data_IF_263825599095
#
_entry.id   IF_263825599095
#
_cell.length_a   1.000
_cell.length_b   1.000
_cell.length_c   1.000
_cell.angle_alpha   90.00
_cell.angle_beta   90.00
_cell.angle_gamma   90.00
#
_symmetry.space_group_name_H-M   'P 1'
#
loop_
_entity.id
_entity.type
_entity.pdbx_description
1 polymer ?
#
# COMPACT_ATOMS: atom_id res chain seq x y z
N UNK A 1 0.82 20.07 -31.55
CA UNK A 1 0.54 19.39 -31.12
C UNK A 1 0.00 20.14 -29.67
N UNK A 2 -1.01 20.42 -29.66
CA UNK A 2 -1.77 20.91 -27.67
C UNK A 2 -1.85 19.85 -27.61
N UNK A 3 -1.52 19.41 -26.01
CA UNK A 3 -1.66 17.96 -24.89
C UNK A 3 -2.89 18.05 -25.32
N UNK A 4 -3.70 18.96 -25.51
CA UNK A 4 -5.50 18.90 -25.37
C UNK A 4 -5.89 17.60 -26.15
N UNK A 5 -4.82 18.10 -28.14
CA UNK A 5 -4.88 17.27 -28.97
C UNK A 5 -5.17 16.10 -29.06
N UNK A 6 -4.48 15.42 -27.12
CA UNK A 6 -4.26 14.28 -27.24
C UNK A 6 -4.61 13.56 -25.76
N UNK A 7 -5.54 14.53 -25.40
CA UNK A 7 -6.10 14.21 -24.53
C UNK A 7 -5.60 14.41 -22.90
N UNK A 8 -4.46 14.40 -22.99
CA UNK A 8 -3.60 15.18 -21.74
C UNK A 8 -3.84 16.32 -20.76
N UNK A 9 -4.79 16.22 -20.86
CA UNK A 9 -5.32 16.82 -19.74
C UNK A 9 -4.52 17.47 -18.60
N UNK A 10 -3.87 16.56 -18.11
CA UNK A 10 -3.03 16.99 -16.68
C UNK A 10 -1.87 17.47 -16.91
N UNK A 11 -1.19 17.49 -18.20
CA UNK A 11 -0.04 17.66 -18.88
C UNK A 11 -0.25 19.09 -19.27
N UNK A 12 -1.51 19.43 -19.98
CA UNK A 12 -2.05 20.81 -20.64
C UNK A 12 -2.02 21.53 -19.01
N UNK A 13 -3.35 21.47 -17.97
CA UNK A 13 -2.78 21.78 -16.98
C UNK A 13 -1.90 22.81 -16.12
N UNK A 14 -0.52 21.69 -16.17
CA UNK A 14 0.35 22.10 -15.79
C UNK A 14 1.54 22.95 -16.49
N UNK A 15 0.83 23.04 -18.03
CA UNK A 15 1.28 24.25 -18.71
C UNK A 15 0.43 25.50 -18.44
N UNK A 16 -0.57 25.49 -18.29
CA UNK A 16 -1.49 26.80 -17.80
C UNK A 16 -1.15 27.16 -16.15
N UNK A 17 -0.80 26.27 -15.09
CA UNK A 17 -0.24 26.85 -14.46
C UNK A 17 0.85 27.34 -14.18
N UNK A 18 2.34 27.00 -15.13
CA UNK A 18 3.03 27.56 -15.26
C UNK A 18 3.02 28.94 -15.94
N UNK A 19 2.29 28.77 -16.55
CA UNK A 19 1.69 30.56 -17.30
C UNK A 19 1.59 31.57 -16.36
N UNK A 20 0.84 30.88 -15.49
CA UNK A 20 -0.12 31.64 -14.22
C UNK A 20 1.18 32.69 -13.02
N UNK A 21 1.95 31.47 -12.94
CA UNK A 21 3.24 31.49 -12.18
C UNK A 21 4.24 32.22 -12.65
N UNK A 22 4.79 32.08 -14.01
CA UNK A 22 6.10 32.56 -14.40
C UNK A 22 5.96 33.89 -15.77
N UNK A 23 4.90 34.55 -15.48
CA UNK A 23 4.79 35.82 -16.46
C UNK A 23 5.31 37.17 -15.55
N UNK A 24 6.39 37.62 -16.65
CA UNK A 24 7.17 39.11 -15.87
C UNK A 24 5.48 40.17 -15.90
N UNK A 25 6.17 40.83 -14.56
CA UNK A 25 5.42 41.98 -14.12
C UNK A 25 4.98 42.59 -15.17
N UNK A 26 5.92 43.77 -16.15
CA UNK A 26 6.16 44.59 -17.47
C UNK A 26 5.68 43.57 -18.66
N UNK A 27 4.93 42.63 -18.72
CA UNK A 27 4.75 42.03 -20.12
C UNK A 27 3.47 42.49 -20.71
N UNK A 28 3.55 42.87 -22.23
CA UNK A 28 2.16 43.65 -23.02
C UNK A 28 1.43 42.43 -23.03
N UNK A 29 0.19 42.74 -22.43
CA UNK A 29 -0.62 41.45 -22.89
C UNK A 29 -0.89 40.44 -21.95
N UNK A 30 0.12 40.63 -21.06
CA UNK A 30 0.01 39.78 -19.47
C UNK A 30 -1.84 39.60 -19.01
N UNK A 31 -2.38 40.74 -18.86
CA UNK A 31 -3.97 40.43 -18.41
C UNK A 31 -4.49 39.24 -18.98
N UNK A 32 -4.44 39.57 -20.52
CA UNK A 32 -5.41 38.61 -21.48
C UNK A 32 -4.55 37.49 -21.70
N UNK A 33 -3.51 37.43 -21.24
CA UNK A 33 -2.60 35.86 -21.54
C UNK A 33 -3.10 34.81 -19.99
N UNK A 34 -3.24 35.73 -19.02
CA UNK A 34 -3.63 35.64 -17.79
C UNK A 34 -4.80 34.87 -18.21
N UNK A 35 -6.41 35.60 -18.20
CA UNK A 35 -7.41 35.28 -18.76
C UNK A 35 -7.51 34.04 -19.56
N UNK A 36 -6.91 34.27 -20.09
CA UNK A 36 -6.77 33.15 -21.26
C UNK A 36 -6.08 31.81 -20.56
N UNK A 37 -4.90 31.71 -19.85
CA UNK A 37 -4.90 30.69 -19.22
C UNK A 37 -5.90 30.18 -18.00
N UNK A 38 -6.31 31.01 -17.28
CA UNK A 38 -7.43 30.85 -16.39
C UNK A 38 -8.53 29.98 -17.38
N UNK A 39 -8.58 30.64 -18.37
CA UNK A 39 -10.27 30.19 -18.72
C UNK A 39 -9.83 28.55 -19.30
N UNK A 40 -8.85 28.09 -20.35
CA UNK A 40 -8.19 27.04 -20.75
C UNK A 40 -7.93 25.89 -19.34
N UNK A 41 -7.32 26.30 -18.25
CA UNK A 41 -7.41 25.49 -17.12
C UNK A 41 -8.52 25.06 -16.77
N UNK A 42 -9.49 25.99 -16.74
CA UNK A 42 -10.72 25.68 -16.39
C UNK A 42 -11.59 24.84 -17.04
N UNK A 43 -11.67 24.78 -18.65
CA UNK A 43 -12.12 23.88 -19.72
C UNK A 43 -11.56 22.49 -19.52
N UNK A 44 -10.19 22.69 -19.24
CA UNK A 44 -9.19 21.47 -19.36
C UNK A 44 -9.63 20.78 -17.77
N UNK A 45 -9.83 21.27 -16.26
CA UNK A 45 -10.19 20.64 -15.39
C UNK A 45 -11.48 20.41 -15.17
N UNK A 46 -12.56 20.86 -16.19
CA UNK A 46 -14.03 20.17 -16.23
C UNK A 46 -13.91 19.01 -17.15
N UNK A 47 -12.81 19.13 -18.28
CA UNK A 47 -12.52 17.99 -19.40
C UNK A 47 -11.80 16.72 -18.49
N UNK A 48 -10.99 17.17 -17.91
CA UNK A 48 -10.08 16.03 -17.44
C UNK A 48 -10.65 15.47 -15.95
N UNK A 49 -11.55 16.09 -15.43
CA UNK A 49 -12.09 15.57 -14.16
C UNK A 49 -13.45 14.54 -14.66
N UNK A 50 -13.88 14.71 -15.28
CA UNK A 50 -14.80 13.25 -16.12
C UNK A 50 -14.19 12.58 -16.52
N UNK A 51 -12.87 12.25 -16.55
CA UNK A 51 -12.27 10.72 -17.05
C UNK A 51 -11.61 10.06 -15.63
N UNK A 52 -11.38 10.55 -15.16
CA UNK A 52 -10.70 10.44 -13.50
C UNK A 52 -12.31 10.35 -12.86
N UNK A 53 -12.69 10.91 -12.65
CA UNK A 53 -13.71 10.84 -11.74
C UNK A 53 -14.50 9.56 -12.15
N UNK A 54 -15.02 8.96 -13.68
CA UNK A 54 -15.21 7.56 -13.87
C UNK A 54 -14.56 6.48 -13.73
N UNK A 55 -13.55 6.72 -13.92
CA UNK A 55 -12.63 5.23 -13.56
C UNK A 55 -12.67 5.14 -11.96
N UNK A 56 -12.41 5.95 -11.23
CA UNK A 56 -12.89 5.81 -9.78
C UNK A 56 -14.10 5.51 -9.03
N UNK A 57 -14.82 6.20 -9.97
CA UNK A 57 -16.30 5.78 -9.73
C UNK A 57 -16.56 4.13 -10.46
N UNK A 58 -15.83 3.91 -11.55
CA UNK A 58 -16.54 2.12 -11.79
C UNK A 58 -15.46 1.24 -11.24
N UNK A 59 -14.76 1.64 -10.26
CA UNK A 59 -13.72 1.17 -9.39
C UNK A 59 -14.66 0.76 -8.28
N UNK A 60 -14.92 1.55 -7.64
CA UNK A 60 -16.05 1.79 -6.28
C UNK A 60 -16.91 1.21 -6.75
N UNK A 61 -17.75 1.19 -7.81
CA UNK A 61 -19.12 0.29 -8.03
C UNK A 61 -18.70 -0.89 -7.95
N UNK A 62 -17.98 -1.72 -8.66
CA UNK A 62 -17.28 -2.68 -8.76
C UNK A 62 -16.86 -3.55 -7.36
N UNK A 63 -16.34 -2.87 -6.35
CA UNK A 63 -15.89 -3.30 -5.46
C UNK A 63 -17.18 -3.29 -4.19
N UNK A 64 -18.56 -2.16 -4.47
CA UNK A 64 -19.68 -2.49 -4.02
C UNK A 64 -20.51 -3.76 -4.37
N UNK A 65 -20.19 -4.18 -5.54
CA UNK A 65 -21.16 -4.88 -6.06
C UNK A 65 -20.35 -6.16 -5.77
N UNK A 66 -19.26 -6.85 -5.19
CA UNK A 66 -18.29 -7.58 -4.96
C UNK A 66 -18.45 -7.45 -3.72
N UNK A 67 -18.90 -6.68 -2.51
CA UNK A 67 -18.96 -6.78 -1.17
C UNK A 67 -20.34 -7.36 -1.07
N UNK A 68 -21.51 -7.20 -1.95
CA UNK A 68 -22.89 -7.93 -2.03
C UNK A 68 -23.01 -8.84 -2.21
N UNK A 69 -21.93 -9.75 -2.57
CA UNK A 69 -21.92 -11.41 -3.26
C UNK A 69 -22.18 -11.93 -1.96
N UNK A 70 -23.32 -13.18 -1.82
CA UNK A 70 -22.99 -14.02 -0.89
C UNK A 70 -22.32 -14.62 -0.98
N UNK A 71 -21.55 -15.21 0.31
CA UNK A 71 -20.43 -16.49 0.58
C UNK A 71 -21.22 -17.67 -0.09
N UNK A 72 -22.53 -17.92 -0.04
CA UNK A 72 -22.47 -19.50 -0.35
C UNK A 72 -22.22 -19.72 -2.41
N UNK A 73 -22.31 -18.14 -3.04
CA UNK A 73 -21.78 -18.92 -4.24
C UNK A 73 -20.07 -19.26 -4.36
N UNK A 74 -19.21 -19.44 -3.53
CA UNK A 74 -18.52 -19.93 -3.49
C UNK A 74 -18.32 -21.06 -2.88
N UNK A 75 -17.30 -21.73 -3.47
CA UNK A 75 -16.44 -22.85 -3.24
C UNK A 75 -16.05 -23.36 -2.08
N UNK A 76 -16.75 -23.08 -0.88
CA UNK A 76 -16.46 -23.34 0.42
C UNK A 76 -17.04 -24.76 1.26
N UNK A 77 -15.40 -25.27 1.73
CA UNK A 77 -16.05 -26.67 2.12
C UNK A 77 -17.11 -26.34 3.51
N UNK A 78 -18.05 -27.46 3.31
CA UNK A 78 -19.60 -27.61 4.39
C UNK A 78 -18.78 -27.19 6.02
N UNK A 79 -18.20 -27.62 6.20
CA UNK A 79 -17.53 -26.35 7.75
C UNK A 79 -17.06 -25.36 7.30
N UNK A 80 -17.11 -24.91 6.67
CA UNK A 80 -16.60 -23.31 6.58
C UNK A 80 -17.78 -22.53 6.11
N UNK A 81 -18.60 -22.59 5.32
CA UNK A 81 -20.14 -22.77 5.02
C UNK A 81 -20.99 -22.43 6.54
N UNK A 82 -20.84 -23.80 7.16
CA UNK A 82 -21.88 -23.78 8.63
C UNK A 82 -20.95 -23.10 9.36
N UNK A 83 -19.74 -22.64 9.53
CA UNK A 83 -19.21 -21.54 10.89
C UNK A 83 -19.63 -20.23 10.06
N UNK A 84 -19.46 -19.76 8.94
CA UNK A 84 -19.79 -18.65 8.47
C UNK A 84 -21.60 -18.45 9.01
N UNK A 85 -22.25 -19.50 8.41
CA UNK A 85 -23.66 -19.08 8.62
C UNK A 85 -23.91 -19.40 10.30
N UNK A 86 -23.23 -19.73 11.15
CA UNK A 86 -23.56 -19.86 12.74
C UNK A 86 -22.79 -18.18 13.25
N UNK A 87 -22.24 -17.18 12.52
CA UNK A 87 -21.36 -16.06 12.77
C UNK A 87 -22.50 -15.48 12.10
N UNK A 88 -23.47 -15.69 11.52
CA UNK A 88 -24.16 -14.79 10.77
C UNK A 88 -23.91 -14.08 9.45
N UNK A 89 -22.42 -14.14 9.29
CA UNK A 89 -22.00 -13.87 7.96
C UNK A 89 -22.25 -14.20 6.49
N UNK A 90 -23.12 -13.40 6.26
CA UNK A 90 -23.74 -13.74 4.82
C UNK A 90 -23.06 -13.53 3.61
N UNK A 91 -22.73 -12.18 3.58
CA UNK A 91 -22.25 -11.57 2.67
C UNK A 91 -20.04 -11.58 2.86
N UNK A 92 -19.63 -11.13 1.20
CA UNK A 92 -18.24 -10.79 1.57
C UNK A 92 -18.35 -9.60 2.05
N UNK A 93 -18.87 -8.49 2.41
CA UNK A 93 -19.16 -8.04 2.68
C UNK A 93 -18.82 -7.85 4.40
N UNK A 94 -19.88 -8.60 5.13
CA UNK A 94 -19.67 -9.12 6.27
C UNK A 94 -18.44 -9.50 6.92
N UNK A 95 -17.78 -10.39 5.76
CA UNK A 95 -16.80 -10.99 6.10
C UNK A 95 -15.23 -10.15 5.97
N UNK A 96 -15.53 -9.11 5.32
CA UNK A 96 -14.61 -8.30 5.45
C UNK A 96 -14.17 -7.33 6.81
N UNK A 97 -15.36 -7.30 7.14
CA UNK A 97 -15.67 -6.50 8.68
C UNK A 97 -15.31 -7.89 9.89
N UNK A 98 -15.00 -8.63 9.41
CA UNK A 98 -14.61 -9.76 11.05
C UNK A 98 -13.44 -9.74 10.79
N UNK A 99 -12.84 -9.95 11.74
CA UNK A 99 -10.83 -9.99 12.45
C UNK A 99 -10.72 -11.67 12.31
N UNK A 100 -9.71 -11.62 11.58
CA UNK A 100 -8.89 -12.96 11.56
C UNK A 100 -9.01 -13.57 13.00
N UNK A 101 -8.93 -12.87 14.21
CA UNK A 101 -9.00 -13.17 15.51
C UNK A 101 -10.34 -13.63 16.05
N UNK A 102 -11.34 -13.41 15.38
CA UNK A 102 -12.89 -13.22 15.72
C UNK A 102 -13.26 -14.64 15.11
N UNK A 103 -13.28 -14.79 13.61
CA UNK A 103 -13.01 -16.07 12.80
C UNK A 103 -12.60 -17.11 13.84
N UNK A 104 -11.41 -17.08 14.32
CA UNK A 104 -10.35 -18.05 15.09
C UNK A 104 -10.80 -18.76 16.34
N UNK A 105 -11.76 -17.43 17.19
CA UNK A 105 -12.16 -17.68 17.95
C UNK A 105 -13.41 -18.29 18.56
N UNK A 106 -13.94 -18.44 17.30
CA UNK A 106 -15.11 -19.56 16.90
C UNK A 106 -14.68 -21.16 16.97
N UNK A 107 -15.25 -21.61 18.49
CA UNK A 107 -14.63 -23.36 18.42
C UNK A 107 -14.71 -24.34 17.47
N UNK A 108 -15.01 -24.09 16.50
CA UNK A 108 -15.54 -24.93 15.16
C UNK A 108 -14.79 -24.76 14.27
N UNK A 109 -14.04 -23.20 14.40
CA UNK A 109 -12.99 -23.32 12.65
C UNK A 109 -12.05 -23.63 13.32
N UNK A 110 -11.23 -24.05 11.97
CA UNK A 110 -10.22 -24.46 11.56
C UNK A 110 -9.28 -23.47 10.83
N UNK A 111 -7.81 -23.96 10.41
CA UNK A 111 -6.71 -23.97 9.86
C UNK A 111 -6.75 -23.90 8.51
N UNK A 112 -7.57 -24.78 8.00
CA UNK A 112 -7.90 -25.32 6.46
C UNK A 112 -9.35 -24.52 6.30
N UNK A 113 -10.06 -24.13 6.89
CA UNK A 113 -11.59 -23.13 6.64
C UNK A 113 -11.12 -21.57 6.36
N UNK A 114 -9.88 -21.26 7.34
CA UNK A 114 -9.26 -19.89 6.81
C UNK A 114 -8.69 -19.40 5.89
N UNK A 115 -7.61 -20.70 5.73
CA UNK A 115 -6.74 -20.30 3.98
C UNK A 115 -7.97 -20.70 2.86
N UNK A 116 -8.87 -21.65 3.10
CA UNK A 116 -10.26 -21.16 2.09
C UNK A 116 -10.69 -20.27 1.46
N UNK A 117 -10.75 -19.15 2.92
CA UNK A 117 -11.67 -17.84 2.58
C UNK A 117 -10.87 -16.90 2.55
N UNK A 118 -9.34 -16.96 3.28
CA UNK A 118 -8.28 -15.88 2.92
C UNK A 118 -8.17 -16.08 1.05
N UNK A 119 -8.22 -17.05 0.36
CA UNK A 119 -8.11 -17.59 -1.09
C UNK A 119 -8.83 -16.70 -1.69
N UNK A 120 -10.48 -16.86 -1.40
CA UNK A 120 -11.37 -16.28 -1.85
C UNK A 120 -11.38 -14.36 -1.67
N UNK A 121 -11.02 -14.66 -0.97
CA UNK A 121 -11.17 -12.89 -0.33
C UNK A 121 -9.91 -12.87 -1.35
N UNK A 122 -8.51 -12.79 -1.21
CA UNK A 122 -7.55 -12.67 -1.87
C UNK A 122 -8.05 -13.07 -3.90
N UNK A 123 -8.86 -13.51 -4.20
CA UNK A 123 -8.93 -13.91 -5.52
C UNK A 123 -10.20 -12.42 -5.89
N UNK A 124 -11.03 -12.28 -5.01
CA UNK A 124 -11.28 -10.63 -5.23
C UNK A 124 -10.80 -9.57 -4.98
N UNK A 125 -9.50 -9.56 -4.64
CA UNK A 125 -8.54 -8.51 -4.23
C UNK A 125 -9.07 -7.51 -2.67
N UNK A 126 -9.80 -8.78 -2.18
CA UNK A 126 -10.59 -8.09 -0.67
C UNK A 126 -9.56 -8.82 -0.01
N UNK A 127 -9.10 -8.23 1.42
CA UNK A 127 -8.45 -8.78 2.69
C UNK A 127 -9.28 -8.77 3.66
N UNK A 128 -8.92 -10.13 4.63
CA UNK A 128 -9.79 -10.65 6.02
C UNK A 128 -9.71 -9.01 6.80
N UNK A 129 -11.03 -8.75 7.12
CA UNK A 129 -11.00 -7.76 8.24
C UNK A 129 -10.42 -5.87 7.63
N UNK A 130 -10.09 -5.79 6.44
CA UNK A 130 -10.51 -4.50 5.74
C UNK A 130 -10.80 -3.48 6.11
N UNK A 131 -12.15 -4.00 7.16
CA UNK A 131 -12.97 -3.17 7.43
C UNK A 131 -13.44 -3.14 9.05
N UNK A 132 -12.67 -4.16 9.51
CA UNK A 132 -12.96 -4.67 10.54
C UNK A 132 -12.54 -3.47 11.24
N UNK A 133 -13.45 -2.48 12.15
CA UNK A 133 -13.33 -1.84 13.38
C UNK A 133 -11.90 -2.21 14.53
N UNK A 134 -11.06 -1.41 14.46
CA UNK A 134 -10.38 -1.57 15.29
C UNK A 134 -10.75 -1.78 16.77
N UNK A 135 -10.70 -3.17 17.03
CA UNK A 135 -11.15 -3.63 18.58
C UNK A 135 -9.42 -2.91 18.84
N UNK A 136 -9.76 -2.32 20.48
CA UNK A 136 -8.52 -1.75 20.94
C UNK A 136 -7.81 -2.78 21.73
N UNK A 137 -7.31 -4.06 20.64
CA UNK A 137 -7.05 -5.30 21.82
C UNK A 137 -5.63 -5.57 20.81
N UNK A 138 -5.17 -4.58 20.19
CA UNK A 138 -4.00 -5.13 19.47
C UNK A 138 -3.46 -4.20 19.01
N UNK A 139 -2.75 -3.47 20.43
CA UNK A 139 -1.95 -2.47 19.78
C UNK A 139 -0.27 -3.14 19.76
N UNK A 140 -0.42 -3.17 18.02
CA UNK A 140 1.22 -2.95 17.32
C UNK A 140 1.35 -3.34 15.92
N UNK A 141 0.48 -2.31 15.60
CA UNK A 141 0.88 -1.66 14.14
C UNK A 141 0.78 -0.15 14.51
N UNK A 142 2.48 0.93 14.66
CA UNK A 142 2.25 2.26 14.96
C UNK A 142 2.24 2.46 13.26
N UNK A 143 1.12 3.24 13.38
CA UNK A 143 0.81 4.29 12.55
C UNK A 143 2.05 5.31 12.63
N UNK A 144 2.91 5.32 11.48
CA UNK A 144 3.73 6.77 11.27
C UNK A 144 3.12 7.63 10.31
N UNK A 145 2.40 8.79 10.52
CA UNK A 145 2.26 9.57 9.42
C UNK A 145 3.34 10.48 9.57
N UNK A 146 4.17 10.54 8.04
CA UNK A 146 4.79 11.53 7.85
C UNK A 146 5.22 10.87 6.21
N UNK A 147 6.35 11.82 5.86
CA UNK A 147 5.94 11.98 3.83
C UNK A 147 6.87 11.45 3.56
N UNK A 148 7.00 11.31 2.15
CA UNK A 148 8.56 11.41 1.02
C UNK A 148 8.39 10.11 0.27
N UNK A 149 8.20 10.10 -0.63
CA UNK A 149 7.93 8.83 -2.02
C UNK A 149 9.42 8.45 -2.39
N UNK A 150 10.48 8.52 -1.50
CA UNK A 150 11.50 7.96 -1.97
C UNK A 150 11.67 6.65 -1.01
N UNK A 151 11.20 6.39 0.02
CA UNK A 151 11.66 5.12 0.95
C UNK A 151 10.87 4.14 0.59
N UNK A 152 9.75 4.07 0.11
CA UNK A 152 8.27 2.74 -0.27
C UNK A 152 9.47 1.80 -1.42
N UNK A 153 10.34 2.70 -2.56
CA UNK A 153 10.92 2.21 -3.57
C UNK A 153 12.12 0.83 -2.79
N UNK A 154 12.75 1.71 -1.73
CA UNK A 154 13.66 0.70 -1.26
C UNK A 154 13.55 -0.38 -0.50
N UNK A 155 12.36 -0.31 0.31
CA UNK A 155 12.17 -1.74 0.78
C UNK A 155 12.06 -2.61 0.08
N UNK A 156 11.63 -2.68 -1.33
CA UNK A 156 11.10 -3.83 -1.89
C UNK A 156 12.70 -4.27 -2.73
N UNK A 157 13.94 -3.43 -2.38
CA UNK A 157 15.10 -4.13 -3.13
C UNK A 157 15.64 -5.19 -2.43
N UNK A 158 16.39 -6.23 -3.21
CA UNK A 158 17.15 -7.37 -2.68
C UNK A 158 17.97 -6.62 -1.08
N UNK A 159 18.73 -7.81 -0.34
CA UNK A 159 20.01 -7.39 0.51
C UNK A 159 20.68 -7.28 -0.31
N UNK A 160 20.95 -8.11 -1.39
CA UNK A 160 21.92 -7.81 -2.27
C UNK A 160 22.16 -6.25 -2.71
N UNK A 161 21.46 -5.56 -3.10
CA UNK A 161 21.72 -3.95 -2.79
C UNK A 161 22.49 -3.44 -1.99
N UNK A 162 22.60 -3.78 -0.59
CA UNK A 162 23.41 -2.88 0.04
C UNK A 162 24.80 -3.13 0.33
N UNK A 163 25.23 -3.89 -0.50
CA UNK A 163 26.43 -4.28 -0.92
C UNK A 163 27.01 -4.81 0.60
N UNK A 164 26.52 -5.65 1.80
CA UNK A 164 26.87 -6.17 2.39
C UNK A 164 28.00 -6.99 2.62
N UNK A 165 28.96 -7.25 3.47
CA UNK A 165 30.25 -8.09 3.40
C UNK A 165 29.49 -9.93 3.46
N UNK A 166 30.74 -10.67 3.04
CA UNK A 166 30.75 -11.91 3.06
C UNK A 166 29.87 -12.44 3.98
N UNK A 167 30.26 -12.00 5.29
CA UNK A 167 29.94 -12.37 6.68
C UNK A 167 28.34 -11.69 7.03
N UNK A 168 28.27 -10.47 7.00
CA UNK A 168 27.17 -9.98 7.06
C UNK A 168 25.77 -10.81 6.37
N UNK A 169 25.85 -10.80 5.17
CA UNK A 169 25.22 -11.18 3.67
C UNK A 169 24.40 -13.27 4.18
N UNK A 170 25.85 -13.52 4.67
CA UNK A 170 25.66 -15.16 4.67
C UNK A 170 25.19 -15.33 6.27
N UNK A 171 24.93 -14.51 7.39
CA UNK A 171 24.16 -14.29 8.43
C UNK A 171 22.67 -13.59 7.98
N UNK A 172 22.60 -13.39 7.33
CA UNK A 172 21.10 -12.19 6.83
C UNK A 172 20.15 -13.52 5.88
N UNK A 173 21.29 -14.35 5.22
CA UNK A 173 20.32 -15.23 4.27
C UNK A 173 20.23 -16.09 4.93
N UNK A 174 20.93 -16.56 6.34
CA UNK A 174 20.50 -18.04 7.16
C UNK A 174 19.56 -17.40 7.91
N UNK A 175 18.82 -16.40 8.78
CA UNK A 175 17.72 -15.39 9.18
C UNK A 175 16.59 -15.24 8.00
N UNK A 176 17.25 -15.74 7.01
CA UNK A 176 15.68 -15.70 6.08
C UNK A 176 15.53 -14.21 5.81
N UNK A 177 16.17 -13.35 5.99
CA UNK A 177 16.07 -12.33 5.31
C UNK A 177 16.98 -11.84 3.74
N UNK A 178 15.47 -11.31 2.92
CA UNK A 178 15.77 -11.42 1.44
C UNK A 178 15.76 -10.10 0.96
N UNK A 179 14.97 -9.20 1.77
CA UNK A 179 14.73 -7.64 1.08
C UNK A 179 15.28 -6.67 2.58
N UNK A 180 15.26 -5.42 2.00
CA UNK A 180 15.92 -4.30 2.90
C UNK A 180 14.66 -4.30 3.89
N UNK A 181 13.61 -4.37 3.54
CA UNK A 181 12.30 -4.35 4.18
C UNK A 181 12.37 -5.38 4.78
N UNK A 182 12.67 -5.90 5.20
CA UNK A 182 12.85 -7.04 6.55
C UNK A 182 14.00 -7.26 7.49
N UNK A 183 14.53 -6.48 6.91
CA UNK A 183 16.22 -6.27 7.35
C UNK A 183 16.00 -5.09 8.46
N UNK A 184 15.27 -4.09 8.22
CA UNK A 184 14.46 -2.98 8.55
C UNK A 184 13.68 -3.45 10.28
N UNK A 185 12.96 -4.01 9.66
CA UNK A 185 11.66 -4.65 10.61
C UNK A 185 12.67 -5.53 12.11
N UNK A 186 14.02 -5.55 11.73
CA UNK A 186 14.53 -6.57 12.56
C UNK A 186 15.10 -5.63 13.59
N UNK A 187 15.50 -6.10 14.72
CA UNK A 187 16.46 -5.46 15.59
C UNK A 187 17.81 -5.86 15.74
N UNK A 188 18.59 -4.88 16.45
CA UNK A 188 19.63 -5.45 16.56
C UNK A 188 19.87 -6.56 17.79
N UNK A 189 19.38 -7.26 18.19
CA UNK A 189 19.44 -7.52 19.27
C UNK A 189 19.21 -9.56 18.62
N UNK A 190 18.41 -9.32 17.76
CA UNK A 190 17.73 -10.07 16.37
C UNK A 190 18.91 -11.21 16.00
N UNK A 191 19.79 -9.87 14.87
CA UNK A 191 20.67 -9.78 14.85
C UNK A 191 22.25 -10.20 15.25
N UNK A 192 22.32 -10.15 16.13
CA UNK A 192 23.02 -10.56 17.18
C UNK A 192 22.99 -11.84 17.80
N UNK A 193 21.71 -12.24 17.91
CA UNK A 193 21.36 -13.81 18.15
C UNK A 193 21.89 -15.29 17.43
N UNK A 194 22.56 -14.09 16.31
CA UNK A 194 22.93 -15.62 14.90
C UNK A 194 24.09 -15.78 15.25
N UNK A 195 24.76 -16.97 15.37
CA UNK A 195 25.61 -17.78 15.57
C UNK A 195 26.87 -16.93 14.80
N UNK A 196 27.78 -16.54 14.84
CA UNK A 196 28.47 -15.82 13.94
C UNK A 196 28.38 -14.40 13.29
N UNK A 197 27.39 -13.40 13.91
CA UNK A 197 26.89 -12.14 13.84
C UNK A 197 27.54 -11.41 14.86
N UNK A 198 28.45 -10.62 14.57
CA UNK A 198 29.57 -9.97 15.45
C UNK A 198 29.01 -8.26 15.66
N UNK A 199 29.80 -7.55 16.33
CA UNK A 199 29.79 -6.08 16.22
C UNK A 199 30.16 -5.28 15.16
N UNK A 200 31.16 -6.14 14.30
CA UNK A 200 31.44 -5.04 13.30
C UNK A 200 30.32 -5.62 12.10
N UNK A 201 30.42 -6.73 11.88
CA UNK A 201 29.17 -6.76 11.03
C UNK A 201 27.73 -6.41 11.20
N UNK A 202 27.01 -6.22 12.70
CA UNK A 202 26.50 -5.02 13.14
C UNK A 202 26.34 -3.43 12.25
N UNK A 203 27.44 -3.03 12.78
CA UNK A 203 27.37 -1.51 12.21
C UNK A 203 28.06 -1.86 11.11
N UNK A 204 28.06 -2.47 10.41
CA UNK A 204 28.30 -2.41 8.97
C UNK A 204 26.48 -2.58 8.01
N UNK A 205 26.28 -3.08 8.76
CA UNK A 205 24.57 -3.33 8.44
C UNK A 205 23.39 -1.57 9.05
N UNK A 206 24.16 -1.07 10.15
CA UNK A 206 23.77 -0.23 10.12
C UNK A 206 24.37 1.27 9.58
N UNK A 207 25.79 1.49 8.85
CA UNK A 207 25.97 1.92 8.25
C UNK A 207 25.69 2.36 6.87
N UNK A 208 25.28 0.77 6.34
CA UNK A 208 24.76 0.77 4.95
C UNK A 208 22.88 1.05 4.82
N UNK A 209 22.46 0.58 5.74
CA UNK A 209 20.92 1.59 6.24
C UNK A 209 20.71 2.95 6.25
N UNK A 210 22.22 3.31 6.95
CA UNK A 210 22.16 5.11 6.98
C UNK A 210 22.48 5.52 5.76
N UNK A 211 23.25 5.34 5.11
CA UNK A 211 23.70 5.43 3.54
C UNK A 211 22.54 5.79 2.61
N UNK A 212 21.50 5.02 2.95
CA UNK A 212 20.37 4.73 2.41
C UNK A 212 19.22 5.94 3.16
N UNK A 213 19.32 6.38 4.54
CA UNK A 213 18.46 6.99 4.75
C UNK A 213 17.13 6.12 5.49
N UNK A 214 18.26 4.32 5.84
CA UNK A 214 17.21 3.55 6.76
C UNK A 214 17.67 3.61 8.02
N UNK A 215 16.80 3.06 8.84
CA UNK A 215 17.24 2.59 10.20
C UNK A 215 17.10 1.81 10.60
N UNK A 216 17.25 0.78 11.69
CA UNK A 216 16.65 -0.80 12.27
C UNK A 216 15.94 -0.69 13.40
N UNK A 217 14.66 -1.17 13.48
CA UNK A 217 14.27 -0.95 14.45
C UNK A 217 14.57 -1.40 15.93
N UNK A 218 14.30 0.59 16.82
CA UNK A 218 15.26 0.28 17.53
C UNK A 218 15.57 1.25 18.25
N UNK A 219 16.01 2.02 16.94
CA UNK A 219 17.29 3.42 17.12
C UNK A 219 17.25 4.38 15.95
#
# INVERSE_FOLDING_TARGET
LLYEDRDDFSQAQQCYRRILDGLPLDAPGREEAISRAKLFLKDSAASGDTQLDEQEQKQRDRLEQVLTLPVSDFELSVRSRNCLAKMGIQTLGDLTQTSEADVLASKNFGETSLVEIKDILASKGLVLGQFAEPSMASESSPIFDEPVGEQTEIHGLPITELNLSVRARKCTTKLGIMTIGELVRRTAEDLMECKNFGVTSLNEVRERLVERGLKLRGE
#
